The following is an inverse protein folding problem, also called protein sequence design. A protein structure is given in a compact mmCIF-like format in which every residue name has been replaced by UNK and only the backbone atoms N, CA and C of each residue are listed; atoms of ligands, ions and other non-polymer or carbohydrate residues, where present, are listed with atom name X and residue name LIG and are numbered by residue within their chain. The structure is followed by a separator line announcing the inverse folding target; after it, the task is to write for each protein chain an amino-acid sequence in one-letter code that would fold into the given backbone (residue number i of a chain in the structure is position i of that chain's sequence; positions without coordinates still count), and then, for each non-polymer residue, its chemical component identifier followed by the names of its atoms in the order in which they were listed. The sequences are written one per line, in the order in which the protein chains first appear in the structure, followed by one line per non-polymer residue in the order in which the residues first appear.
data_IF_854804367274
#
_entry.id   IF_854804367274
#
_cell.length_a   1.000
_cell.length_b   1.000
_cell.length_c   1.000
_cell.angle_alpha   90.00
_cell.angle_beta   90.00
_cell.angle_gamma   90.00
#
_symmetry.space_group_name_H-M   'P 1'
#
loop_
_entity.id
_entity.type
_entity.pdbx_description
1 polymer ?
#
# COMPACT_ATOMS: atom_id res chain seq x y z
N UNK A 1 4.24 13.41 -21.76
CA UNK A 1 3.45 13.46 -20.93
C UNK A 1 4.51 13.59 -19.53
N UNK A 2 4.12 14.80 -19.37
CA UNK A 2 4.77 15.16 -18.01
C UNK A 2 4.61 14.30 -16.79
N UNK A 3 5.01 13.60 -15.89
CA UNK A 3 5.10 12.55 -14.67
C UNK A 3 5.13 13.16 -13.73
N UNK A 4 3.73 12.99 -13.23
CA UNK A 4 3.19 14.09 -12.31
C UNK A 4 3.93 13.49 -11.00
N UNK A 5 5.03 14.09 -10.40
CA UNK A 5 6.07 13.41 -9.24
C UNK A 5 5.02 13.28 -7.90
N UNK A 6 3.95 14.01 -8.09
CA UNK A 6 2.93 13.36 -6.73
C UNK A 6 2.31 11.95 -7.28
N UNK A 7 1.95 11.82 -8.27
CA UNK A 7 2.03 10.04 -8.68
C UNK A 7 2.75 9.39 -8.51
N UNK A 8 3.79 9.29 -9.45
CA UNK A 8 5.13 8.54 -8.98
C UNK A 8 5.22 7.78 -7.68
N UNK A 9 5.59 9.49 -6.79
CA UNK A 9 5.60 9.08 -5.13
C UNK A 9 4.24 7.74 -4.46
N UNK A 10 3.47 8.15 -4.96
CA UNK A 10 1.44 7.52 -4.90
C UNK A 10 2.24 6.09 -5.07
N UNK A 11 2.51 5.61 -5.77
CA UNK A 11 2.86 4.41 -6.55
C UNK A 11 4.46 3.53 -5.79
N UNK A 12 5.07 4.55 -5.68
CA UNK A 12 6.33 4.17 -4.46
C UNK A 12 5.84 4.12 -3.40
N UNK A 13 4.82 4.28 -2.88
CA UNK A 13 4.34 3.92 -1.69
C UNK A 13 3.68 2.54 -1.63
N UNK A 14 2.91 2.42 -2.62
CA UNK A 14 2.31 0.99 -2.62
C UNK A 14 3.70 0.13 -2.88
N UNK A 15 4.72 0.26 -3.65
CA UNK A 15 5.42 -0.61 -3.29
C UNK A 15 5.98 -0.59 -2.31
N UNK A 16 6.71 0.10 -1.81
CA UNK A 16 6.76 -0.14 -0.64
C UNK A 16 5.94 -0.99 0.51
N UNK A 17 5.14 -0.62 0.71
CA UNK A 17 3.59 -1.47 1.43
C UNK A 17 3.59 -2.94 0.63
N UNK A 18 3.79 -3.27 -0.32
CA UNK A 18 4.16 -4.28 -0.83
C UNK A 18 5.11 -5.37 -0.08
N UNK A 19 6.41 -4.64 -0.30
CA UNK A 19 7.95 -5.20 -0.23
C UNK A 19 7.52 -5.52 1.45
N UNK A 20 7.17 -4.16 2.08
CA UNK A 20 7.38 -4.59 3.74
C UNK A 20 6.17 -5.77 4.07
N UNK A 21 5.14 -5.73 3.66
CA UNK A 21 4.02 -6.58 3.94
C UNK A 21 4.92 -8.03 3.90
N UNK A 22 5.37 -8.46 3.09
CA UNK A 22 6.26 -9.89 1.83
C UNK A 22 7.00 -9.99 3.30
N UNK A 23 7.86 -8.77 3.55
CA UNK A 23 9.13 -9.08 4.69
C UNK A 23 8.45 -9.54 5.96
N UNK A 24 7.04 -8.68 6.57
CA UNK A 24 6.42 -9.37 7.50
C UNK A 24 6.10 -10.50 7.93
N UNK A 25 5.45 -10.77 6.45
CA UNK A 25 4.75 -12.03 6.40
C UNK A 25 5.90 -13.33 6.66
N UNK A 26 7.44 -13.39 5.97
CA UNK A 26 7.76 -14.75 6.02
C UNK A 26 8.63 -13.94 7.34
N UNK A 27 8.68 -13.15 7.99
CA UNK A 27 9.24 -13.51 9.49
C UNK A 27 8.13 -13.88 10.22
N UNK A 28 6.81 -13.55 10.81
CA UNK A 28 5.67 -14.55 11.29
C UNK A 28 5.88 -15.44 11.00
N UNK A 29 6.05 -16.01 9.73
CA UNK A 29 5.97 -17.97 9.57
C UNK A 29 7.35 -18.50 9.55
N UNK A 30 8.58 -17.77 10.52
CA UNK A 30 9.33 -18.11 10.53
C UNK A 30 9.70 -18.19 11.85
N UNK A 31 8.92 -17.00 12.35
CA UNK A 31 9.91 -16.48 13.99
C UNK A 31 8.03 -16.93 14.98
N UNK A 32 7.38 -16.81 14.51
CA UNK A 32 5.84 -16.82 15.15
C UNK A 32 5.19 -18.12 14.86
N UNK A 33 5.59 -19.15 13.94
CA UNK A 33 4.95 -20.39 13.66
C UNK A 33 3.90 -20.20 12.61
N UNK A 34 3.50 -18.53 12.01
CA UNK A 34 2.85 -18.42 11.22
C UNK A 34 2.10 -18.96 9.99
N UNK A 35 1.32 -19.41 9.78
CA UNK A 35 0.68 -19.57 8.08
C UNK A 35 0.94 -18.81 7.36
N UNK A 36 1.19 -18.75 6.20
CA UNK A 36 0.96 -17.85 5.17
C UNK A 36 -0.45 -17.68 4.53
N UNK A 37 -0.94 -16.68 4.48
CA UNK A 37 -1.98 -16.13 4.08
C UNK A 37 -1.93 -15.54 2.88
N UNK A 38 -2.28 -15.51 2.00
CA UNK A 38 -1.76 -14.42 1.01
C UNK A 38 -3.08 -13.79 1.01
N UNK A 39 -4.35 -13.92 1.36
CA UNK A 39 -5.56 -12.97 1.60
C UNK A 39 -5.55 -11.48 2.66
N UNK A 40 -4.43 -12.17 3.53
CA UNK A 40 -3.90 -11.39 4.75
C UNK A 40 -3.21 -10.73 4.28
N UNK A 41 -2.06 -10.80 3.68
CA UNK A 41 -0.86 -10.26 2.92
C UNK A 41 -1.60 -9.11 2.04
N UNK A 42 -2.24 -9.35 1.29
CA UNK A 42 -2.89 -8.56 0.29
C UNK A 42 -3.85 -7.24 1.02
N UNK A 43 -4.73 -7.83 2.10
CA UNK A 43 -5.09 -6.45 2.58
C UNK A 43 -4.67 -5.95 3.93
N UNK A 44 -2.99 -6.03 4.15
CA UNK A 44 -2.56 -5.59 4.66
C UNK A 44 -1.51 -4.38 4.02
N UNK A 45 -1.37 -4.83 2.19
CA UNK A 45 -0.74 -4.08 1.78
C UNK A 45 -2.26 -2.63 1.37
N UNK A 46 -2.94 -3.10 0.78
CA UNK A 46 -4.52 -2.18 0.50
C UNK A 46 -4.04 -1.33 1.57
N UNK A 47 -4.30 -1.47 3.29
CA UNK A 47 -4.55 -0.94 4.23
C UNK A 47 -3.07 -0.35 4.38
N UNK A 48 -2.18 -0.84 4.69
CA UNK A 48 -0.93 0.13 4.59
C UNK A 48 -0.38 0.90 3.78
N UNK A 49 -0.70 1.14 2.78
CA UNK A 49 -0.32 1.75 1.60
C UNK A 49 -1.16 3.02 1.26
N UNK A 50 -2.73 2.63 1.48
CA UNK A 50 -3.33 4.05 2.27
C UNK A 50 -3.05 4.88 3.38
N UNK A 51 -2.79 4.33 4.58
CA UNK A 51 -2.76 5.05 5.57
C UNK A 51 -1.04 5.62 5.75
N UNK A 52 0.08 4.89 4.69
CA UNK A 52 0.91 5.60 4.22
C UNK A 52 1.06 6.60 3.62
N UNK A 53 -0.11 6.42 2.38
CA UNK A 53 -0.40 7.19 1.61
C UNK A 53 -0.44 8.85 2.16
N UNK A 54 -1.86 8.65 3.00
CA UNK A 54 -2.72 9.81 3.57
C UNK A 54 -1.29 10.75 4.94
N UNK A 55 -0.76 9.95 5.90
CA UNK A 55 0.24 9.92 6.63
C UNK A 55 1.28 10.90 6.37
N UNK A 56 2.29 10.27 5.12
CA UNK A 56 3.33 10.19 5.40
C UNK A 56 3.75 11.15 3.62
N UNK A 57 3.31 11.12 2.54
CA UNK A 57 2.71 11.99 1.23
C UNK A 57 1.97 12.64 1.35
N UNK A 58 1.49 13.02 1.90
CA UNK A 58 0.16 14.16 1.38
C UNK A 58 -0.39 13.94 0.40
N UNK A 59 -1.15 12.72 0.00
CA UNK A 59 -1.63 12.44 -0.93
C UNK A 59 -3.28 12.77 -0.86
N UNK A 60 -3.75 13.06 -1.92
CA UNK A 60 -5.02 13.37 -2.02
C UNK A 60 -6.23 12.58 -0.89
N UNK A 61 -7.19 13.23 0.12
CA UNK A 61 -8.19 12.37 1.04
C UNK A 61 -8.63 11.84 0.32
N UNK A 62 -8.61 10.70 0.34
CA UNK A 62 -9.50 9.43 -0.51
C UNK A 62 -9.94 8.38 0.66
N UNK A 63 -11.61 7.69 0.55
CA UNK A 63 -12.18 6.39 1.09
C UNK A 63 -11.11 5.63 0.74
N UNK A 64 -11.21 4.81 1.55
CA UNK A 64 -10.48 3.24 1.82
C UNK A 64 -10.51 2.01 0.19
N UNK A 65 -12.16 2.80 0.25
CA UNK A 65 -12.73 1.53 -0.90
C UNK A 65 -12.44 2.66 -2.19
N UNK A 66 -12.16 3.49 -2.55
CA UNK A 66 -11.69 4.53 -3.99
C UNK A 66 -10.46 3.98 -3.89
N UNK A 67 -9.30 3.83 -3.01
CA UNK A 67 -8.24 3.28 -2.83
C UNK A 67 -7.92 1.99 -3.49
N UNK A 68 -8.99 1.14 -2.77
CA UNK A 68 -8.87 -0.24 -3.68
C UNK A 68 -9.32 -0.52 -4.53
N UNK A 69 -9.87 0.37 -5.11
CA UNK A 69 -11.00 -0.04 -6.44
C UNK A 69 -9.65 0.66 -7.60
N UNK A 70 -9.14 1.59 -7.64
CA UNK A 70 -8.70 2.48 -8.18
C UNK A 70 -7.60 3.66 -8.06
N UNK A 71 -6.09 3.41 -7.46
CA UNK A 71 -5.80 4.39 -6.58
C UNK A 71 -4.84 5.08 -7.72
N UNK A 72 -4.96 4.95 -8.55
CA UNK A 72 -4.54 6.04 -9.67
C UNK A 72 -5.29 6.95 -9.83
N UNK A 73 -6.61 7.11 -9.97
CA UNK A 73 -7.38 8.20 -9.95
C UNK A 73 -7.42 8.87 -8.54
N UNK A 74 -7.30 8.24 -7.21
CA UNK A 74 -7.38 9.24 -5.95
C UNK A 74 -5.52 9.56 -6.19
N UNK A 75 -4.85 8.97 -6.57
CA UNK A 75 -3.28 9.90 -6.87
C UNK A 75 -3.32 11.15 -7.74
N UNK A 76 -4.19 11.19 -8.62
CA UNK A 76 -4.28 12.68 -9.76
C UNK A 76 -5.00 13.25 -9.34
N UNK A 77 -6.19 13.29 -8.12
CA UNK A 77 -6.88 14.35 -7.52
C UNK A 77 -6.11 15.31 -6.61
#
# INVERSE_FOLDING_TARGET
AATNKKVRVGFMVIWHATVWSIWRSRNEAIFADGVKDLEKVVDSIKILSWKWGLSRHKIPICLFYEWCWDPGSCLRR
#
